data_IF_128018408598
#
_entry.id   IF_128018408598
#
_cell.length_a   1.000
_cell.length_b   1.000
_cell.length_c   1.000
_cell.angle_alpha   90.00
_cell.angle_beta   90.00
_cell.angle_gamma   90.00
#
_symmetry.space_group_name_H-M   'P 1'
#
loop_
_entity.id
_entity.type
_entity.pdbx_description
1 polymer ?
#
# COMPACT_ATOMS: atom_id res chain seq x y z
N UNK A 1 -14.57 13.64 11.09
CA UNK A 1 -13.74 12.60 10.41
C UNK A 1 -13.12 13.44 9.32
N UNK A 2 -11.79 13.17 9.16
CA UNK A 2 -11.50 14.29 8.26
C UNK A 2 -11.96 13.41 6.45
N UNK A 3 -11.90 14.40 5.56
CA UNK A 3 -12.08 14.15 4.50
C UNK A 3 -11.33 12.91 3.30
N UNK A 4 -11.21 12.73 2.46
CA UNK A 4 -10.56 12.24 1.69
C UNK A 4 -9.12 13.07 1.03
N UNK A 5 -8.25 13.01 0.80
CA UNK A 5 -7.62 13.61 -0.47
C UNK A 5 -6.49 12.99 -0.52
N UNK A 6 -5.91 12.92 -1.90
CA UNK A 6 -4.85 12.46 -2.38
C UNK A 6 -3.90 12.65 -1.84
N UNK A 7 -3.22 14.16 -1.34
CA UNK A 7 -2.49 14.39 -0.75
C UNK A 7 -2.83 14.21 0.75
N UNK A 8 -3.60 13.99 1.52
CA UNK A 8 -3.58 13.66 2.64
C UNK A 8 -3.25 12.11 3.00
N UNK A 9 -3.33 10.80 1.55
CA UNK A 9 -2.80 9.97 1.69
C UNK A 9 -1.53 9.58 1.36
N UNK A 10 -0.47 10.64 0.61
CA UNK A 10 0.58 10.94 0.14
C UNK A 10 1.60 11.15 1.08
N UNK A 11 1.10 11.98 2.48
CA UNK A 11 1.24 12.72 3.80
C UNK A 11 1.60 11.15 4.31
N UNK A 12 0.41 10.08 4.66
CA UNK A 12 0.14 9.38 5.34
C UNK A 12 1.03 7.96 4.93
N UNK A 13 1.83 8.22 3.48
CA UNK A 13 2.44 6.67 3.14
C UNK A 13 3.93 7.86 3.21
N UNK A 14 3.87 8.93 3.50
CA UNK A 14 5.48 9.11 4.08
C UNK A 14 6.06 8.69 5.21
N UNK A 15 4.68 9.05 6.16
CA UNK A 15 4.73 8.47 7.71
C UNK A 15 4.91 7.25 8.46
N UNK A 16 4.51 6.19 7.25
CA UNK A 16 4.37 4.77 6.93
C UNK A 16 5.50 4.32 7.37
N UNK A 17 5.51 3.32 8.51
CA UNK A 17 6.50 3.02 9.22
C UNK A 17 6.48 1.21 9.04
N UNK A 18 7.34 0.75 9.48
CA UNK A 18 7.57 -0.79 9.72
C UNK A 18 6.52 -1.34 10.76
N UNK A 19 6.47 -0.23 11.57
CA UNK A 19 5.89 -1.20 12.91
C UNK A 19 4.66 -1.58 12.67
N UNK A 20 3.49 -2.52 13.47
CA UNK A 20 2.38 -3.16 13.20
C UNK A 20 1.64 -2.14 13.42
N UNK A 21 1.48 -1.11 14.37
CA UNK A 21 0.70 -0.02 14.71
C UNK A 21 0.13 0.80 13.60
N UNK A 22 1.50 1.13 13.21
CA UNK A 22 1.68 2.04 11.83
C UNK A 22 0.62 1.40 10.54
N UNK A 23 0.86 0.55 10.51
CA UNK A 23 0.14 -0.25 9.55
C UNK A 23 -0.89 -0.67 9.25
N UNK A 24 -1.75 -1.09 10.25
CA UNK A 24 -2.91 -1.30 11.00
C UNK A 24 -4.05 0.34 10.81
N UNK A 25 -3.15 1.25 11.50
CA UNK A 25 -4.02 2.58 11.91
C UNK A 25 -4.03 3.36 10.26
N UNK A 26 -3.40 3.05 9.37
CA UNK A 26 -3.49 3.43 8.21
C UNK A 26 -4.44 2.98 7.17
N UNK A 27 -4.12 1.33 7.07
CA UNK A 27 -5.11 0.27 6.90
C UNK A 27 -6.16 0.92 6.93
N UNK A 28 -7.29 1.19 8.39
CA UNK A 28 -8.36 1.39 8.79
C UNK A 28 -9.17 2.52 7.92
N UNK A 29 -7.89 3.39 8.09
CA UNK A 29 -8.27 5.18 7.76
C UNK A 29 -8.65 4.61 6.13
N UNK A 30 -8.06 3.80 5.12
CA UNK A 30 -7.62 3.59 4.06
C UNK A 30 -9.00 3.07 3.60
N UNK A 31 -9.69 1.78 4.74
CA UNK A 31 -10.78 0.76 4.53
C UNK A 31 -12.07 1.97 4.74
N UNK A 32 -11.68 3.00 5.85
CA UNK A 32 -12.58 3.68 5.75
C UNK A 32 -13.28 4.64 4.51
N UNK A 33 -12.27 4.85 3.85
CA UNK A 33 -12.52 5.85 2.73
C UNK A 33 -12.91 4.96 1.49
N UNK A 34 -12.90 3.44 1.25
CA UNK A 34 -13.10 2.36 0.17
C UNK A 34 -13.68 2.77 -1.02
N UNK A 35 -14.96 4.18 -0.94
CA UNK A 35 -15.23 4.74 -2.25
C UNK A 35 -14.62 5.28 -3.28
N UNK A 36 -13.42 5.56 -2.43
CA UNK A 36 -12.20 5.97 -3.51
C UNK A 36 -10.71 5.12 -3.56
N UNK A 37 -11.35 3.47 -3.62
CA UNK A 37 -10.35 2.32 -4.01
C UNK A 37 -9.34 2.79 -4.86
N UNK A 38 -9.84 2.69 -6.06
CA UNK A 38 -9.17 3.34 -7.61
C UNK A 38 -7.81 4.27 -7.48
N UNK A 39 -8.41 5.25 -6.37
CA UNK A 39 -7.05 6.42 -6.12
C UNK A 39 -6.21 5.98 -5.25
N UNK A 40 -7.25 5.44 -4.16
CA UNK A 40 -6.11 5.35 -2.82
C UNK A 40 -4.96 4.09 -3.73
N UNK A 41 -5.41 2.81 -4.62
CA UNK A 41 -4.59 2.16 -5.38
C UNK A 41 -3.65 2.46 -6.41
N UNK A 42 -3.77 3.48 -7.17
CA UNK A 42 -3.28 4.33 -7.49
C UNK A 42 -2.16 4.59 -7.50
N UNK A 43 -2.19 5.57 -6.25
CA UNK A 43 -1.57 6.64 -5.71
C UNK A 43 -0.58 5.61 -4.34
N UNK A 44 -0.93 4.71 -4.21
CA UNK A 44 0.13 3.50 -3.44
C UNK A 44 0.48 3.03 -4.23
N UNK A 45 0.35 2.75 -5.48
CA UNK A 45 1.09 2.25 -6.36
C UNK A 45 2.07 3.07 -6.91
N UNK A 46 1.85 4.48 -7.11
CA UNK A 46 2.55 5.63 -7.27
C UNK A 46 3.95 5.61 -6.48
N UNK A 47 3.80 5.59 -5.05
CA UNK A 47 4.77 6.15 -3.86
C UNK A 47 5.12 4.58 -3.69
N UNK A 48 4.96 3.49 -3.97
CA UNK A 48 5.33 2.46 -4.25
C UNK A 48 6.69 2.20 -5.03
N UNK A 49 6.24 2.76 -6.14
CA UNK A 49 7.70 2.88 -7.17
C UNK A 49 8.98 4.07 -6.66
N UNK A 50 8.26 4.99 -6.20
CA UNK A 50 9.44 5.89 -5.76
C UNK A 50 10.14 5.66 -4.35
N UNK A 51 9.64 4.85 -3.40
CA UNK A 51 9.90 4.55 -2.40
C UNK A 51 11.14 3.85 -2.25
N UNK A 52 12.29 4.00 -1.16
CA UNK A 52 13.45 3.28 -0.99
C UNK A 52 13.47 2.19 -0.95
N UNK A 53 14.02 1.20 -1.07
CA UNK A 53 13.73 -0.17 -1.14
C UNK A 53 13.63 -1.27 0.01
N UNK A 54 14.15 -0.44 0.93
CA UNK A 54 13.93 -0.76 2.66
C UNK A 54 12.24 -0.27 3.20
N UNK A 55 11.93 0.23 2.64
CA UNK A 55 10.45 0.36 2.58
C UNK A 55 9.66 0.10 1.48
N UNK A 56 9.87 -0.68 0.56
CA UNK A 56 8.79 -1.27 -0.78
C UNK A 56 7.99 -2.67 0.41
N UNK A 57 8.39 -3.13 1.09
CA UNK A 57 8.18 -4.38 2.21
C UNK A 57 6.72 -4.04 2.67
N UNK A 58 6.99 -2.77 3.38
CA UNK A 58 6.20 -1.92 4.44
C UNK A 58 4.82 -1.73 3.51
N UNK A 59 4.91 -1.10 2.25
CA UNK A 59 3.93 -0.74 1.21
C UNK A 59 3.28 -2.03 0.69
N UNK A 60 3.55 -3.48 0.79
CA UNK A 60 3.15 -4.54 0.70
C UNK A 60 2.36 -5.26 1.70
N UNK A 61 3.00 -5.10 3.08
CA UNK A 61 2.05 -5.23 4.45
C UNK A 61 0.65 -4.47 4.36
N UNK A 62 1.45 -3.06 4.44
CA UNK A 62 -0.10 -2.25 3.86
C UNK A 62 -1.47 -3.03 2.59
N UNK A 63 -0.70 -3.36 1.78
CA UNK A 63 -1.97 -3.75 0.94
C UNK A 63 -1.77 -4.95 1.42
N UNK A 64 -1.60 -5.94 1.99
CA UNK A 64 -2.10 -7.01 2.48
C UNK A 64 -2.90 -6.80 3.50
N UNK A 65 -3.17 -5.95 4.48
CA UNK A 65 -3.76 -5.56 5.75
C UNK A 65 -4.67 -5.16 5.37
N UNK A 66 -4.94 -3.92 4.21
CA UNK A 66 -5.86 -3.44 3.65
C UNK A 66 -6.71 -4.35 2.62
N UNK A 67 -5.92 -5.58 1.99
CA UNK A 67 -6.93 -6.71 0.95
C UNK A 67 -8.10 -7.35 2.08
N UNK A 68 -6.91 -7.93 2.94
CA UNK A 68 -7.77 -8.69 4.05
C UNK A 68 -8.69 -7.98 4.87
N UNK A 69 -8.66 -7.14 5.56
CA UNK A 69 -9.26 -6.43 6.44
C UNK A 69 -10.59 -5.60 5.69
N UNK A 70 -10.67 -5.43 4.60
CA UNK A 70 -11.99 -5.07 3.73
C UNK A 70 -12.92 -6.23 3.35
N UNK A 71 -12.29 -7.19 2.92
CA UNK A 71 -13.45 -8.12 2.85
C UNK A 71 -14.68 -8.08 2.78
N UNK A 72 -14.67 -7.91 4.19
CA UNK A 72 -16.10 -8.27 4.81
C UNK A 72 -17.28 -6.47 4.58
N UNK A 73 -16.35 -5.42 4.13
CA UNK A 73 -16.75 -3.77 3.73
C UNK A 73 -17.39 -4.48 2.31
N UNK A 74 -16.73 -4.58 1.36
CA UNK A 74 -16.87 -5.42 0.21
C UNK A 74 -15.72 -5.48 -1.04
N UNK A 75 -15.70 -5.79 -2.17
CA UNK A 75 -14.52 -6.35 -3.27
C UNK A 75 -13.82 -5.03 -3.77
N UNK A 76 -14.09 -4.07 -3.46
CA UNK A 76 -13.23 -2.80 -4.34
C UNK A 76 -12.02 -3.39 -4.26
N UNK A 77 -11.80 -2.97 -3.01
CA UNK A 77 -9.65 -2.97 -2.86
C UNK A 77 -9.24 -4.36 -3.32
N UNK A 78 -9.99 -5.43 -2.88
CA UNK A 78 -9.64 -6.96 -3.49
C UNK A 78 -9.18 -6.61 -5.15
N UNK A 79 -10.36 -6.16 -6.19
CA UNK A 79 -10.47 -5.75 -7.18
C UNK A 79 -9.46 -4.48 -7.99
N UNK A 80 -9.32 -3.74 -7.53
CA UNK A 80 -8.46 -2.66 -7.59
C UNK A 80 -6.56 -2.97 -7.37
N UNK A 81 -6.79 -3.82 -5.96
CA UNK A 81 -5.26 -4.04 -5.99
C UNK A 81 -4.95 -5.24 -6.87
N UNK A 82 -5.53 -6.42 -7.25
CA UNK A 82 -5.39 -7.21 -8.59
C UNK A 82 -4.91 -6.81 -9.83
N UNK A 83 -5.14 -5.44 -10.30
CA UNK A 83 -4.75 -5.22 -11.46
C UNK A 83 -3.29 -4.17 -11.03
N UNK A 84 -2.34 -3.97 -10.08
CA UNK A 84 -0.84 -3.68 -9.38
C UNK A 84 0.11 -4.79 -9.05
N UNK A 85 -0.94 -5.33 -8.48
CA UNK A 85 0.06 -6.70 -7.57
C UNK A 85 0.77 -7.09 -8.25
N UNK A 86 0.97 -8.00 -9.57
CA UNK A 86 2.09 -8.48 -10.35
C UNK A 86 2.94 -7.28 -10.80
N UNK A 87 3.10 -6.30 -10.98
CA UNK A 87 4.08 -4.74 -11.19
C UNK A 87 4.72 -4.65 -10.07
N UNK A 88 3.97 -4.22 -9.06
CA UNK A 88 4.28 -3.89 -7.63
C UNK A 88 5.21 -5.20 -6.93
N UNK A 89 4.62 -6.16 -7.09
CA UNK A 89 5.98 -7.46 -6.51
C UNK A 89 7.10 -7.37 -7.25
N UNK A 90 7.04 -7.23 -8.70
CA UNK A 90 7.92 -7.74 -9.64
C UNK A 90 9.26 -6.40 -9.65
N UNK A 91 8.58 -5.07 -8.80
CA UNK A 91 9.40 -3.84 -8.76
C UNK A 91 10.19 -3.77 -7.58
N UNK A 92 9.80 -4.81 -6.42
CA UNK A 92 10.10 -5.11 -5.32
C UNK A 92 11.35 -5.94 -5.47
N UNK A 93 10.88 -6.92 -5.89
CA UNK A 93 12.06 -8.42 -6.41
C UNK A 93 13.32 -8.28 -6.69
N UNK A 94 13.19 -7.25 -8.14
CA UNK A 94 14.33 -6.17 -9.09
C UNK A 94 15.21 -5.33 -8.18
N UNK A 95 14.24 -4.33 -7.19
CA UNK A 95 15.32 -3.19 -6.65
C UNK A 95 15.47 -4.50 -5.61
N UNK A 96 15.24 -5.17 -5.25
CA UNK A 96 15.76 -5.94 -3.48
C UNK A 96 16.86 -6.84 -4.10
N UNK A 97 16.57 -7.54 -5.04
CA UNK A 97 17.90 -7.96 -5.72
C UNK A 97 19.35 -7.26 -6.10
N UNK A 98 18.90 -6.42 -6.66
CA UNK A 98 20.15 -4.83 -6.74
C UNK A 98 20.51 -4.10 -5.30
N UNK A 99 19.88 -4.16 -4.59
CA UNK A 99 20.35 -3.53 -3.72
C UNK A 99 21.14 -4.28 -2.37
N UNK A 100 20.77 -5.58 -2.54
CA UNK A 100 21.66 -6.99 -1.89
C UNK A 100 20.53 -7.30 -0.73
N UNK A 101 19.29 -6.74 -0.84
CA UNK A 101 18.27 -6.86 0.44
C UNK A 101 17.54 -8.08 0.10
N UNK A 102 17.55 -9.01 -1.11
CA UNK A 102 16.87 -10.16 -0.98
C UNK A 102 18.27 -11.10 -2.01
N UNK A 103 18.71 -11.65 -1.07
CA UNK A 103 19.80 -13.05 -1.44
C UNK A 103 18.84 -14.25 -2.01
N UNK A 104 18.95 -14.74 -2.47
CA UNK A 104 18.37 -16.20 -2.74
C UNK A 104 19.49 -16.90 -3.12
#
# INVERSE_FOLDING_TARGET
>A
MSSFSESALEKKLTELSSSQQSVQTLSLWIIHHRKHSGLIVKVWHRELKKAKSSRKLTFLYLANDVIQNSKKKGPEFTKDFETVLVDACSHVTYFGYNDGVIRL
#
